data_IF_540556241227
#
_entry.id   IF_540556241227
#
_cell.length_a   1.000
_cell.length_b   1.000
_cell.length_c   1.000
_cell.angle_alpha   90.00
_cell.angle_beta   90.00
_cell.angle_gamma   90.00
#
_symmetry.space_group_name_H-M   'P 1'
#
loop_
_entity.id
_entity.type
_entity.pdbx_description
1 polymer ?
#
# COMPACT_ATOMS: atom_id res chain seq x y z
N UNK A 1 -11.93 13.95 8.47
CA UNK A 1 -12.26 12.50 8.49
C UNK A 1 -11.13 12.07 9.99
N UNK A 2 -10.99 10.87 10.19
CA UNK A 2 -10.02 10.90 11.71
C UNK A 2 -9.10 9.70 10.97
N UNK A 3 -7.55 9.70 10.75
CA UNK A 3 -6.72 8.91 10.54
C UNK A 3 -6.11 8.65 11.77
N UNK A 4 -6.09 7.22 12.21
CA UNK A 4 -5.32 6.64 12.99
C UNK A 4 -4.21 6.11 12.87
N UNK A 5 -2.40 6.67 12.96
CA UNK A 5 -1.28 5.74 12.82
C UNK A 5 -1.15 5.65 13.29
N UNK A 6 -0.53 3.95 13.50
CA UNK A 6 0.67 3.06 14.64
C UNK A 6 2.37 3.11 13.91
N UNK A 7 3.17 4.41 14.96
CA UNK A 7 4.68 4.62 14.52
C UNK A 7 4.93 3.60 15.89
N UNK A 8 6.44 3.02 15.23
CA UNK A 8 7.03 1.90 16.02
C UNK A 8 8.68 3.42 16.20
N UNK A 9 8.56 4.57 15.75
CA UNK A 9 9.90 5.33 16.39
C UNK A 9 9.23 6.98 16.26
N UNK A 10 10.87 7.59 16.76
CA UNK A 10 10.29 8.95 16.67
C UNK A 10 10.05 9.50 14.80
N UNK A 11 10.76 8.84 14.06
CA UNK A 11 10.67 9.20 12.83
C UNK A 11 9.63 9.03 12.13
N UNK A 12 9.04 7.50 12.48
CA UNK A 12 7.36 7.67 11.95
C UNK A 12 6.51 8.72 12.51
N UNK A 13 6.47 8.48 13.70
CA UNK A 13 5.89 9.85 14.33
C UNK A 13 5.91 10.86 14.28
N UNK A 14 6.85 11.68 13.83
CA UNK A 14 7.16 12.45 12.75
C UNK A 14 6.77 12.56 11.67
N UNK A 15 6.84 11.79 10.68
CA UNK A 15 6.48 11.61 9.17
C UNK A 15 4.93 11.47 9.49
N UNK A 16 4.19 10.59 10.18
CA UNK A 16 2.96 10.77 10.22
C UNK A 16 2.00 12.16 10.60
N UNK A 17 2.95 13.13 11.65
CA UNK A 17 2.40 14.06 12.33
C UNK A 17 2.67 15.16 10.63
N UNK A 18 3.52 15.37 10.16
CA UNK A 18 3.84 15.95 8.89
C UNK A 18 2.98 15.41 7.87
N UNK A 19 2.94 14.56 7.29
CA UNK A 19 1.42 13.78 6.32
C UNK A 19 0.52 14.20 7.15
N UNK A 20 -0.17 14.49 7.95
CA UNK A 20 -1.68 14.84 8.58
C UNK A 20 -1.45 15.99 8.33
N UNK A 21 -0.71 16.95 8.68
CA UNK A 21 -0.72 18.40 7.96
C UNK A 21 -0.69 18.95 6.70
N UNK A 22 -0.38 18.29 5.90
CA UNK A 22 -0.26 18.08 4.55
C UNK A 22 -1.42 17.74 4.30
N UNK A 23 -2.09 16.65 4.72
CA UNK A 23 -3.28 16.14 4.13
C UNK A 23 -4.36 17.11 4.76
N UNK A 24 -4.49 17.60 6.13
CA UNK A 24 -5.43 18.62 6.74
C UNK A 24 -5.04 19.99 5.71
N UNK A 25 -4.13 20.39 5.19
CA UNK A 25 -4.57 21.83 3.78
C UNK A 25 -5.08 21.76 3.19
N UNK A 26 -5.58 20.29 2.45
CA UNK A 26 -7.19 20.48 1.93
C UNK A 26 -8.55 19.62 2.16
N UNK A 27 -8.39 18.64 3.47
CA UNK A 27 -8.98 18.40 4.06
C UNK A 27 -8.97 18.16 5.82
N UNK A 28 -10.04 19.25 6.31
CA UNK A 28 -10.35 19.16 7.43
C UNK A 28 -10.27 17.37 8.05
N UNK A 29 -8.98 17.24 9.11
CA UNK A 29 -8.84 16.00 9.89
C UNK A 29 -8.28 16.01 11.14
N UNK A 30 -9.21 15.08 12.06
CA UNK A 30 -7.98 14.81 13.01
C UNK A 30 -7.28 13.84 12.89
N UNK A 31 -5.91 13.90 13.39
CA UNK A 31 -4.77 12.71 13.34
C UNK A 31 -4.57 12.25 14.86
N UNK A 32 -4.84 10.95 14.98
CA UNK A 32 -3.97 9.96 15.89
C UNK A 32 -3.01 9.43 15.89
N UNK A 33 -2.20 9.96 16.34
CA UNK A 33 -1.00 8.94 16.32
C UNK A 33 -0.13 8.37 17.72
N UNK A 34 -0.34 7.56 17.67
CA UNK A 34 0.50 6.49 18.18
C UNK A 34 1.59 5.94 17.86
N UNK A 35 2.33 6.15 19.06
CA UNK A 35 4.15 5.99 19.02
C UNK A 35 4.09 5.07 20.30
N UNK A 36 4.01 3.12 20.30
CA UNK A 36 4.17 1.95 21.04
C UNK A 36 5.37 1.58 21.13
N UNK A 37 5.67 1.42 22.14
CA UNK A 37 7.00 0.63 22.98
C UNK A 37 6.28 -0.53 24.12
N UNK A 38 5.87 -1.45 23.40
CA UNK A 38 5.75 -2.58 23.91
C UNK A 38 6.62 -3.43 25.10
N UNK A 39 7.80 -2.79 24.57
CA UNK A 39 9.43 -3.75 25.38
C UNK A 39 9.26 -2.70 26.02
N UNK A 40 9.18 -1.22 26.42
CA UNK A 40 9.25 -0.93 27.50
C UNK A 40 9.53 -1.30 28.92
N UNK A 41 9.81 -1.31 29.98
CA UNK A 41 9.66 -1.38 31.11
C UNK A 41 8.66 -0.68 31.75
N UNK A 42 7.55 -1.02 32.30
CA UNK A 42 6.87 -0.44 33.21
C UNK A 42 5.46 0.54 32.29
N UNK A 43 4.05 0.44 32.62
CA UNK A 43 2.72 0.69 32.03
C UNK A 43 3.17 2.32 32.08
N UNK A 44 2.72 3.08 30.84
CA UNK A 44 2.98 4.69 31.15
C UNK A 44 2.13 4.84 29.45
N UNK A 45 1.85 6.08 29.65
CA UNK A 45 0.67 6.50 28.88
C UNK A 45 0.79 8.14 29.14
N UNK A 46 1.57 9.04 27.78
CA UNK A 46 1.59 10.54 27.48
C UNK A 46 0.64 10.46 26.76
N UNK A 47 -0.28 11.57 26.71
CA UNK A 47 -0.96 12.26 25.68
C UNK A 47 -0.85 13.45 24.95
N UNK A 48 -0.70 13.91 24.21
CA UNK A 48 -0.38 15.42 23.93
C UNK A 48 -1.39 15.88 22.94
N UNK A 49 -1.99 17.11 22.45
CA UNK A 49 -2.86 17.23 21.74
C UNK A 49 -2.36 18.81 21.01
N UNK A 50 -2.17 18.75 19.44
CA UNK A 50 -1.66 20.13 19.07
C UNK A 50 -2.87 20.37 18.07
N UNK A 51 -3.47 21.65 17.77
CA UNK A 51 -4.32 22.17 16.76
C UNK A 51 -3.38 23.28 16.32
N UNK A 52 -3.37 22.50 14.63
CA UNK A 52 -2.73 23.54 13.47
C UNK A 52 -3.61 24.34 13.04
N UNK A 53 -4.10 25.76 12.45
CA UNK A 53 -4.51 26.45 11.60
C UNK A 53 -3.96 26.81 10.56
N UNK A 54 -4.33 26.50 9.37
CA UNK A 54 -3.57 27.11 8.25
C UNK A 54 -4.87 28.40 7.88
N UNK A 55 -4.48 29.14 7.24
CA UNK A 55 -5.38 30.40 6.65
C UNK A 55 -4.54 30.77 5.33
N UNK A 56 -4.99 30.10 4.38
CA UNK A 56 -4.31 30.34 2.99
C UNK A 56 -5.01 31.45 2.50
N UNK A 57 -4.77 32.36 1.77
CA UNK A 57 -4.91 33.71 1.39
C UNK A 57 -6.28 33.60 0.73
N UNK A 58 -6.37 32.42 -0.14
CA UNK A 58 -7.74 32.59 -1.02
C UNK A 58 -8.53 31.43 -1.27
N UNK A 59 -8.24 30.90 0.29
CA UNK A 59 -9.26 29.89 0.78
C UNK A 59 -10.29 30.10 2.41
N UNK A 60 -10.77 29.06 2.39
CA UNK A 60 -11.13 29.17 4.22
C UNK A 60 -10.10 28.47 4.97
N UNK A 61 -10.12 28.90 6.11
CA UNK A 61 -9.15 28.16 6.70
C UNK A 61 -9.27 26.73 7.30
N UNK A 62 -8.29 26.23 6.97
CA UNK A 62 -8.49 24.34 7.66
C UNK A 62 -7.80 24.25 8.67
N UNK A 63 -7.98 23.39 9.86
CA UNK A 63 -7.70 23.00 10.93
C UNK A 63 -7.94 21.54 11.01
N UNK A 64 -6.35 21.03 11.58
CA UNK A 64 -6.31 19.80 11.93
C UNK A 64 -6.15 19.60 12.93
N UNK A 65 -6.43 18.83 13.58
CA UNK A 65 -6.27 18.46 15.22
C UNK A 65 -5.26 17.29 15.41
N UNK A 66 -4.53 17.51 16.11
CA UNK A 66 -2.91 15.93 16.13
C UNK A 66 -3.29 15.53 17.41
N UNK A 67 -3.66 14.21 17.85
CA UNK A 67 -3.63 13.81 19.08
C UNK A 67 -2.26 12.76 19.10
N UNK A 68 -1.38 13.13 20.18
CA UNK A 68 -0.27 12.08 19.82
C UNK A 68 -0.21 11.25 21.07
N UNK A 69 -0.44 10.01 20.96
CA UNK A 69 0.02 9.22 22.21
C UNK A 69 1.11 8.40 22.05
N UNK A 70 1.65 8.49 23.56
CA UNK A 70 3.16 7.70 23.73
C UNK A 70 2.99 6.45 24.82
N UNK A 71 2.62 5.44 24.19
CA UNK A 71 1.99 4.23 24.71
C UNK A 71 3.15 3.18 25.43
N UNK A 72 3.55 2.55 26.78
CA UNK A 72 4.15 2.42 27.09
C UNK A 72 3.83 0.83 27.64
N UNK A 73 4.69 -0.18 27.40
CA UNK A 73 4.41 -1.79 27.87
C UNK A 73 2.85 -2.52 27.44
N UNK A 74 2.19 -3.08 28.39
CA UNK A 74 0.91 -3.98 28.11
C UNK A 74 0.15 -2.95 27.53
N UNK A 75 -0.40 -1.49 27.84
CA UNK A 75 -1.25 -1.07 27.12
C UNK A 75 -0.97 -0.51 25.69
N UNK A 76 -0.02 -0.97 25.00
CA UNK A 76 0.18 -0.81 23.40
C UNK A 76 -0.11 -2.19 22.58
N UNK A 77 -0.66 -3.38 23.60
CA UNK A 77 -1.40 -4.05 23.13
C UNK A 77 -2.82 -4.14 22.89
N UNK A 78 -3.41 -3.07 23.11
CA UNK A 78 -4.85 -2.62 23.15
C UNK A 78 -4.71 -1.53 23.00
N UNK A 79 -4.79 -1.67 21.14
CA UNK A 79 -4.93 0.20 20.60
C UNK A 79 -6.37 0.29 20.16
N UNK A 80 -7.25 -0.36 20.09
CA UNK A 80 -8.68 -0.35 19.86
C UNK A 80 -8.97 0.51 20.95
N UNK A 81 -8.82 0.12 22.02
CA UNK A 81 -9.34 0.57 23.50
C UNK A 81 -8.42 2.20 23.65
N UNK A 82 -7.47 2.57 23.26
CA UNK A 82 -7.31 4.03 22.94
C UNK A 82 -7.50 4.86 21.77
N UNK A 83 -7.72 4.04 21.13
CA UNK A 83 -8.78 5.03 19.66
C UNK A 83 -9.67 5.08 19.42
N UNK A 84 -11.08 4.12 20.24
CA UNK A 84 -12.18 4.02 20.67
C UNK A 84 -12.96 5.81 21.13
N UNK A 85 -12.16 5.99 21.96
CA UNK A 85 -12.95 6.91 22.87
C UNK A 85 -12.49 8.67 22.37
N UNK A 86 -11.37 8.10 21.35
CA UNK A 86 -11.24 9.66 20.22
C UNK A 86 -11.70 9.37 19.31
N UNK A 87 -12.67 8.53 18.35
CA UNK A 87 -13.23 8.42 17.67
C UNK A 87 -14.75 9.90 17.40
N UNK A 88 -14.65 10.26 16.50
CA UNK A 88 -15.59 11.47 16.24
C UNK A 88 -16.60 10.51 15.84
N UNK A 89 -17.93 10.64 16.30
CA UNK A 89 -19.30 9.98 15.69
C UNK A 89 -19.59 10.39 14.12
N UNK A 90 -19.79 9.99 13.43
CA UNK A 90 -20.20 9.81 11.78
C UNK A 90 -19.20 10.14 11.19
N UNK A 91 -17.81 10.44 11.90
CA UNK A 91 -16.77 10.82 10.41
C UNK A 91 -15.74 9.49 10.37
N UNK A 92 -15.15 9.20 9.24
CA UNK A 92 -14.94 8.00 8.71
C UNK A 92 -13.88 7.85 8.89
N UNK A 93 -13.61 7.06 9.83
CA UNK A 93 -11.81 6.18 10.47
C UNK A 93 -10.94 5.45 9.43
N UNK A 94 -10.08 5.86 9.34
CA UNK A 94 -8.67 5.79 8.32
C UNK A 94 -7.53 4.92 9.55
N UNK A 95 -7.31 3.59 9.86
CA UNK A 95 -5.79 3.05 10.11
C UNK A 95 -5.05 3.30 9.10
N UNK A 96 -4.17 3.86 9.34
CA UNK A 96 -2.77 3.89 8.25
C UNK A 96 -1.69 2.80 9.28
N UNK A 97 -1.74 2.03 8.65
CA UNK A 97 -0.22 0.64 9.55
C UNK A 97 1.06 1.42 8.68
N UNK A 98 2.23 1.85 9.15
CA UNK A 98 3.63 2.36 8.64
C UNK A 98 4.36 0.76 9.08
N UNK A 99 4.80 0.25 7.62
CA UNK A 99 5.36 -0.76 6.95
C UNK A 99 4.42 -1.97 7.29
N UNK A 100 5.25 -3.43 8.10
CA UNK A 100 4.31 -4.52 7.79
C UNK A 100 3.19 -4.55 8.63
N UNK A 101 1.95 -4.40 8.33
CA UNK A 101 1.38 -5.10 9.32
C UNK A 101 0.78 -6.05 10.10
N UNK A 102 1.32 -6.43 11.31
CA UNK A 102 0.67 -7.57 12.16
C UNK A 102 -0.29 -8.38 12.03
N UNK A 103 -0.82 -8.86 11.02
CA UNK A 103 -2.10 -9.64 10.69
C UNK A 103 -1.78 -11.11 11.57
N UNK A 104 -0.52 -11.72 12.63
CA UNK A 104 -1.18 -12.64 13.42
C UNK A 104 -1.52 -12.37 14.58
N UNK A 105 -1.10 -10.98 15.38
CA UNK A 105 -1.81 -9.94 16.28
C UNK A 105 -2.96 -9.51 16.11
N UNK A 106 -3.84 -10.48 17.20
CA UNK A 106 -5.33 -9.88 17.58
C UNK A 106 -5.72 -8.34 17.39
N UNK A 107 -4.50 -7.31 18.40
CA UNK A 107 -4.64 -5.58 18.27
C UNK A 107 -4.99 -5.39 16.96
N UNK A 108 -4.38 -5.31 15.70
CA UNK A 108 -4.56 -4.90 14.50
C UNK A 108 -6.33 -5.90 14.40
N UNK A 109 -6.75 -6.48 14.37
CA UNK A 109 -8.29 -6.93 14.43
C UNK A 109 -9.43 -6.30 14.71
N UNK A 110 -9.00 -6.00 16.43
CA UNK A 110 -9.65 -5.00 17.49
C UNK A 110 -9.63 -3.82 16.75
N UNK A 111 -8.15 -2.77 16.31
CA UNK A 111 -8.33 -1.74 15.91
C UNK A 111 -9.30 -1.99 14.64
N UNK A 112 -9.26 -2.51 13.47
CA UNK A 112 -9.76 -2.50 12.52
C UNK A 112 -11.39 -3.02 12.73
N UNK A 113 -12.04 -2.98 13.87
CA UNK A 113 -13.47 -3.08 14.14
C UNK A 113 -14.13 -1.97 13.81
N UNK A 114 -13.51 -0.73 14.22
CA UNK A 114 -13.98 0.61 14.80
C UNK A 114 -13.07 1.23 13.35
N UNK A 115 -12.34 0.96 12.63
CA UNK A 115 -11.74 1.67 11.62
C UNK A 115 -12.87 1.42 9.99
N UNK A 116 -13.27 2.09 8.97
CA UNK A 116 -13.56 1.98 8.14
C UNK A 116 -12.72 2.04 7.10
N UNK A 117 -11.31 1.62 6.99
CA UNK A 117 -10.28 1.27 6.17
C UNK A 117 -8.77 1.13 7.14
N UNK A 118 -8.02 0.45 5.61
CA UNK A 118 -6.87 -0.07 6.63
C UNK A 118 -5.83 0.33 5.65
N UNK A 119 -4.96 1.85 5.43
CA UNK A 119 -4.56 2.07 4.82
C UNK A 119 -2.73 1.52 4.72
N UNK A 120 -2.30 1.03 3.54
CA UNK A 120 -1.28 0.61 3.98
C UNK A 120 -0.03 1.09 2.62
N UNK A 121 1.22 0.92 2.83
CA UNK A 121 2.54 1.12 1.82
C UNK A 121 2.76 -0.35 1.43
N UNK A 122 2.68 -1.17 0.35
CA UNK A 122 3.20 -2.55 0.16
C UNK A 122 4.30 -2.06 -0.33
N UNK A 123 5.28 -1.05 -1.01
CA UNK A 123 5.99 -1.29 -1.34
C UNK A 123 7.12 -1.13 0.22
N UNK A 124 6.80 -1.00 1.15
CA UNK A 124 7.38 -1.00 3.01
C UNK A 124 6.95 -2.32 3.56
N UNK A 125 6.96 -3.35 2.78
CA UNK A 125 6.16 -5.14 3.10
C UNK A 125 7.96 -5.60 3.25
N UNK A 126 8.39 -5.99 4.57
CA UNK A 126 9.47 -6.82 4.69
C UNK A 126 8.89 -8.18 4.14
N UNK A 127 8.07 -9.32 4.37
CA UNK A 127 7.30 -10.58 3.93
C UNK A 127 6.71 -10.13 2.98
N UNK A 128 6.87 -9.76 1.85
CA UNK A 128 5.79 -9.19 0.76
C UNK A 128 4.84 -10.37 0.45
N UNK A 129 5.49 -11.72 0.42
CA UNK A 129 4.48 -12.90 -0.01
C UNK A 129 3.14 -12.89 1.17
N UNK A 130 3.60 -13.22 2.61
CA UNK A 130 3.46 -13.57 3.86
C UNK A 130 2.18 -12.12 4.13
N UNK A 131 2.69 -11.11 3.59
CA UNK A 131 1.85 -10.00 4.08
C UNK A 131 0.79 -9.51 3.15
N UNK A 132 0.82 -9.85 1.93
CA UNK A 132 -0.35 -9.80 0.83
C UNK A 132 -1.25 -11.00 1.03
N UNK A 133 -0.89 -12.74 1.80
CA UNK A 133 -1.67 -13.49 1.88
C UNK A 133 -2.69 -12.88 3.00
N UNK A 134 -1.88 -12.47 4.06
CA UNK A 134 -2.50 -11.69 5.40
C UNK A 134 -3.56 -10.96 5.11
N UNK A 135 -3.48 -9.77 4.08
CA UNK A 135 -4.19 -8.84 3.16
C UNK A 135 -5.67 -9.44 2.81
N UNK A 136 -4.98 -10.72 1.89
CA UNK A 136 -6.24 -11.82 1.62
C UNK A 136 -7.24 -12.27 2.26
N UNK A 137 -6.54 -12.82 3.41
CA UNK A 137 -7.34 -13.49 4.19
C UNK A 137 -8.31 -12.86 5.20
N UNK A 138 -7.36 -10.79 5.81
CA UNK A 138 -8.91 -10.18 6.40
C UNK A 138 -9.33 -9.91 5.33
N UNK A 139 -9.31 -9.88 4.10
CA UNK A 139 -10.16 -9.27 3.47
C UNK A 139 -11.13 -10.00 3.36
N UNK A 140 -11.14 -11.58 3.18
CA UNK A 140 -12.29 -12.49 2.57
C UNK A 140 -13.17 -12.44 4.03
N UNK A 141 -12.71 -12.38 5.24
CA UNK A 141 -13.09 -12.02 6.73
C UNK A 141 -14.12 -11.16 6.87
N UNK A 142 -13.15 -9.54 6.62
CA UNK A 142 -14.08 -8.52 6.11
C UNK A 142 -14.97 -7.99 5.70
N UNK A 143 -15.23 -8.74 4.59
CA UNK A 143 -16.24 -8.44 3.21
C UNK A 143 -16.01 -7.29 2.69
N UNK A 144 -17.12 -6.79 2.26
CA UNK A 144 -16.76 -5.11 1.64
C UNK A 144 -17.06 -4.17 2.80
N UNK A 145 -16.75 -4.08 4.16
CA UNK A 145 -17.34 -3.67 5.38
C UNK A 145 -15.84 -2.76 5.71
N UNK A 146 -14.36 -3.45 5.40
CA UNK A 146 -13.45 -2.33 5.67
C UNK A 146 -12.70 -2.34 4.03
N UNK A 147 -12.42 -0.88 3.90
CA UNK A 147 -12.02 0.01 2.80
C UNK A 147 -10.15 -0.70 3.21
N UNK A 148 -10.00 -0.77 1.29
CA UNK A 148 -8.34 -1.10 1.67
C UNK A 148 -7.52 -0.07 0.19
N UNK A 149 -6.32 0.86 1.28
CA UNK A 149 -5.87 1.71 0.39
C UNK A 149 -4.39 1.34 0.69
N UNK A 150 -4.19 1.05 -0.61
CA UNK A 150 -2.57 0.55 -1.18
C UNK A 150 -1.73 1.85 -1.32
N UNK A 151 -0.57 2.54 -1.11
CA UNK A 151 -0.56 4.05 -1.55
C UNK A 151 0.81 3.14 -2.60
N UNK A 152 1.39 2.21 -2.62
CA UNK A 152 2.01 1.73 -4.08
C UNK A 152 1.00 1.09 -5.25
N UNK A 153 0.02 0.61 -4.64
CA UNK A 153 -0.94 0.14 -5.88
C UNK A 153 -1.42 1.97 -6.75
N UNK A 154 -1.49 2.92 -5.34
CA UNK A 154 -1.93 4.20 -6.17
C UNK A 154 -1.18 4.81 -6.65
N UNK A 155 0.24 4.95 -6.72
CA UNK A 155 1.47 5.06 -7.23
C UNK A 155 1.81 4.21 -8.70
N UNK A 156 1.16 3.02 -9.24
CA UNK A 156 1.21 2.38 -10.04
C UNK A 156 0.08 2.90 -11.02
N UNK A 157 -0.64 3.72 -10.75
CA UNK A 157 -2.01 4.35 -11.52
C UNK A 157 -1.42 5.05 -12.99
N UNK A 158 -0.45 5.58 -13.12
CA UNK A 158 -0.27 6.33 -14.24
C UNK A 158 0.31 5.04 -14.95
N UNK A 159 1.00 4.11 -14.52
CA UNK A 159 1.63 3.11 -15.64
C UNK A 159 0.27 2.17 -16.11
N UNK A 160 -1.01 1.87 -15.23
CA UNK A 160 -2.17 1.44 -15.59
C UNK A 160 -2.91 2.12 -16.33
N UNK A 161 -2.86 3.74 -16.70
CA UNK A 161 -3.39 4.05 -17.70
C UNK A 161 -2.86 3.96 -18.64
N UNK A 162 -1.67 4.52 -18.95
CA UNK A 162 -0.46 4.48 -20.14
C UNK A 162 -0.69 3.39 -20.57
N UNK A 163 -0.58 1.76 -20.12
CA UNK A 163 -0.90 0.64 -20.68
C UNK A 163 -2.46 0.21 -21.32
N UNK A 164 -3.74 0.98 -20.45
CA UNK A 164 -5.08 0.51 -20.33
C UNK A 164 -5.12 1.69 -22.31
N UNK A 165 -4.71 2.67 -21.88
CA UNK A 165 -4.87 3.72 -23.03
C UNK A 165 -4.21 3.48 -24.41
N UNK A 166 -3.02 2.72 -24.36
CA UNK A 166 -2.79 1.97 -25.42
C UNK A 166 -3.29 1.02 -26.06
N UNK A 167 -4.73 0.56 -25.60
CA UNK A 167 -5.32 -0.74 -26.15
C UNK A 167 -6.67 -0.11 -26.09
N UNK A 168 -7.09 0.99 -25.75
CA UNK A 168 -8.49 1.63 -26.12
C UNK A 168 -8.72 1.67 -27.38
N UNK A 169 -8.24 1.85 -28.41
CA UNK A 169 -8.59 2.08 -29.67
C UNK A 169 -8.90 0.67 -30.27
N UNK A 170 -9.74 0.32 -30.79
CA UNK A 170 -10.47 -1.07 -31.36
C UNK A 170 -9.45 -1.97 -32.04
N UNK A 171 -9.13 -0.80 -33.08
CA UNK A 171 -8.02 -1.85 -33.79
C UNK A 171 -6.94 -2.42 -32.89
N UNK A 172 -6.55 -2.04 -31.87
CA UNK A 172 -5.19 -2.30 -30.83
C UNK A 172 -6.04 -3.53 -29.79
N UNK A 173 -6.94 -3.32 -29.51
CA UNK A 173 -7.48 -4.65 -28.70
C UNK A 173 -7.26 -6.26 -29.35
N UNK A 174 -7.09 -6.56 -30.33
CA UNK A 174 -7.10 -7.98 -30.87
C UNK A 174 -5.69 -8.37 -30.68
N UNK A 175 -4.78 -7.52 -30.22
CA UNK A 175 -3.15 -7.56 -29.99
C UNK A 175 -3.17 -8.15 -28.18
N UNK A 176 -4.62 -7.96 -27.52
CA UNK A 176 -4.30 -7.97 -26.10
C UNK A 176 -4.62 -9.66 -26.04
N UNK A 177 -5.06 -10.56 -26.78
CA UNK A 177 -5.04 -12.16 -26.64
C UNK A 177 -4.14 -12.29 -27.65
N UNK A 178 -2.72 -11.57 -27.87
CA UNK A 178 -1.68 -12.13 -28.60
C UNK A 178 -0.29 -11.88 -28.08
N UNK A 179 -0.79 -11.26 -26.90
CA UNK A 179 0.78 -10.63 -25.66
C UNK A 179 1.17 -12.19 -25.55
N UNK A 180 2.87 -12.34 -25.57
CA UNK A 180 3.06 -13.61 -25.39
C UNK A 180 4.37 -13.27 -24.30
N UNK A 181 4.81 -12.24 -24.51
CA UNK A 181 5.82 -12.01 -23.44
C UNK A 181 5.65 -10.08 -22.94
N UNK A 182 5.99 -10.24 -21.96
CA UNK A 182 6.20 -8.61 -20.25
C UNK A 182 7.02 -8.65 -20.31
N UNK A 183 7.78 -7.87 -20.10
CA UNK A 183 8.94 -7.39 -19.62
C UNK A 183 9.00 -6.20 -18.37
N UNK A 184 9.23 -6.31 -17.10
CA UNK A 184 9.18 -5.18 -15.94
C UNK A 184 10.23 -5.36 -15.77
N UNK A 185 10.74 -3.75 -15.63
CA UNK A 185 12.05 -3.39 -15.52
C UNK A 185 11.47 -2.49 -13.74
N UNK A 186 12.20 -2.58 -12.64
CA UNK A 186 12.71 -1.71 -11.76
C UNK A 186 13.66 -1.35 -11.32
N UNK A 187 13.72 -0.27 -10.12
CA UNK A 187 14.93 0.24 -9.60
C UNK A 187 15.18 -1.01 -8.70
N UNK A 188 16.26 -1.60 -8.70
CA UNK A 188 17.15 -2.39 -7.77
C UNK A 188 18.17 -2.96 -7.67
N UNK A 189 18.89 -3.56 -6.63
CA UNK A 189 19.91 -4.51 -7.35
C UNK A 189 19.26 -6.38 -7.05
N UNK A 190 19.59 -6.60 -7.78
CA UNK A 190 19.29 -8.35 -8.01
C UNK A 190 17.77 -8.76 -7.72
N UNK A 191 17.80 -9.08 -6.87
CA UNK A 191 16.05 -9.53 -6.54
C UNK A 191 15.39 -8.62 -5.57
N UNK A 192 15.96 -7.11 -5.09
CA UNK A 192 15.44 -6.34 -4.20
C UNK A 192 14.10 -6.12 -4.49
N UNK A 193 13.24 -5.01 -4.01
CA UNK A 193 12.22 -4.83 -3.84
C UNK A 193 11.16 -5.09 -5.79
N UNK A 194 10.64 -6.29 -5.76
CA UNK A 194 9.99 -6.28 -6.67
C UNK A 194 8.05 -6.45 -6.77
N UNK A 195 7.70 -5.69 -5.39
CA UNK A 195 6.22 -5.57 -5.55
C UNK A 195 5.55 -4.93 -6.62
N UNK A 196 6.29 -3.69 -6.46
CA UNK A 196 5.37 -2.61 -8.05
C UNK A 196 5.38 -3.69 -9.21
N UNK A 197 6.83 -4.21 -9.81
CA UNK A 197 6.58 -5.07 -10.76
C UNK A 197 5.37 -6.19 -10.51
N UNK A 198 5.39 -6.69 -9.50
CA UNK A 198 4.48 -8.24 -9.06
C UNK A 198 2.60 -7.66 -9.29
N UNK A 199 2.47 -6.43 -8.56
CA UNK A 199 1.06 -6.03 -8.48
C UNK A 199 0.69 -5.31 -9.93
N UNK A 200 1.62 -4.43 -10.77
CA UNK A 200 1.46 -4.32 -12.91
C UNK A 200 1.25 -5.74 -12.80
N UNK A 201 1.87 -6.83 -12.84
CA UNK A 201 1.97 -7.89 -13.58
C UNK A 201 0.62 -8.32 -13.31
N UNK A 202 -0.24 -8.46 -11.72
CA UNK A 202 -1.05 -9.66 -10.99
C UNK A 202 -2.25 -8.82 -12.06
N UNK A 203 -2.16 -7.49 -12.04
CA UNK A 203 -3.46 -6.69 -12.33
C UNK A 203 -3.76 -7.20 -14.19
N UNK A 204 -2.24 -7.12 -14.60
CA UNK A 204 -2.86 -7.34 -15.83
C UNK A 204 -3.25 -9.09 -16.04
N UNK A 205 -2.72 -9.65 -15.52
CA UNK A 205 -2.92 -10.75 -15.52
C UNK A 205 -4.44 -11.20 -14.79
N UNK A 206 -5.17 -10.46 -14.10
CA UNK A 206 -6.50 -10.44 -12.88
C UNK A 206 -7.34 -10.16 -14.39
N UNK A 207 -6.88 -9.07 -15.43
CA UNK A 207 -7.46 -8.07 -16.31
C UNK A 207 -7.76 -8.72 -16.92
N UNK A 208 -6.72 -9.79 -17.76
CA UNK A 208 -6.32 -10.99 -19.24
C UNK A 208 -6.79 -12.30 -18.89
N UNK A 209 -7.33 -12.58 -17.48
CA UNK A 209 -7.56 -13.74 -17.14
C UNK A 209 -6.17 -15.23 -17.34
N UNK A 210 -5.00 -14.64 -17.09
CA UNK A 210 -4.05 -15.21 -17.42
C UNK A 210 -4.02 -15.92 -15.64
N UNK A 211 -3.19 -16.88 -15.74
CA UNK A 211 -3.36 -18.00 -14.65
C UNK A 211 -1.71 -18.22 -14.67
N UNK A 212 -1.07 -17.78 -13.58
CA UNK A 212 0.19 -18.28 -13.17
C UNK A 212 0.08 -19.86 -13.05
N UNK A 213 1.21 -20.30 -14.08
CA UNK A 213 1.53 -21.89 -13.68
C UNK A 213 2.72 -22.18 -12.86
N UNK A 214 4.32 -21.27 -13.41
CA UNK A 214 5.01 -21.29 -12.89
C UNK A 214 5.99 -20.23 -12.56
N UNK A 215 7.02 -19.45 -11.47
CA UNK A 215 7.74 -19.10 -11.30
C UNK A 215 9.29 -19.00 -10.85
N UNK A 216 10.32 -19.14 -11.14
CA UNK A 216 11.73 -19.43 -11.46
C UNK A 216 12.32 -18.14 -11.22
N UNK A 217 13.52 -18.18 -10.35
CA UNK A 217 14.10 -17.08 -10.01
C UNK A 217 15.57 -17.20 -11.27
N UNK A 218 15.52 -16.70 -12.37
CA UNK A 218 16.59 -16.70 -13.24
C UNK A 218 17.97 -16.32 -12.89
N UNK A 219 19.02 -16.36 -13.95
CA UNK A 219 20.68 -15.80 -13.55
C UNK A 219 20.32 -14.05 -13.52
N UNK A 220 21.03 -13.56 -12.71
CA UNK A 220 21.72 -11.92 -12.56
C UNK A 220 20.02 -11.26 -11.94
N UNK A 221 19.26 -11.89 -11.33
CA UNK A 221 18.71 -11.21 -10.51
C UNK A 221 17.37 -10.82 -11.16
N UNK A 222 17.14 -11.51 -12.31
CA UNK A 222 15.95 -11.79 -13.14
C UNK A 222 14.84 -13.05 -12.51
N UNK A 223 13.65 -12.43 -12.52
CA UNK A 223 12.93 -13.40 -11.94
C UNK A 223 11.36 -13.62 -13.12
N UNK A 224 11.61 -14.94 -13.77
CA UNK A 224 10.72 -15.15 -14.69
C UNK A 224 9.63 -16.40 -14.52
N UNK A 225 8.19 -16.00 -14.51
CA UNK A 225 7.27 -16.43 -14.34
C UNK A 225 5.99 -16.55 -15.84
N UNK A 226 5.39 -18.11 -16.18
CA UNK A 226 4.96 -18.64 -17.29
C UNK A 226 3.69 -18.17 -16.40
N UNK A 227 2.60 -17.20 -17.50
CA UNK A 227 1.44 -17.49 -17.23
C UNK A 227 0.91 -18.06 -18.40
N UNK A 228 -0.14 -18.58 -18.03
CA UNK A 228 -1.16 -19.19 -19.23
C UNK A 228 -2.61 -18.44 -19.58
N UNK A 229 -3.15 -18.34 -20.76
CA UNK A 229 -4.84 -17.89 -21.24
C UNK A 229 -4.87 -18.27 -22.34
N UNK A 230 -5.83 -19.52 -22.15
CA UNK A 230 -6.74 -19.39 -23.21
C UNK A 230 -5.77 -20.94 -24.38
N UNK A 231 -5.00 -21.78 -23.10
CA UNK A 231 -3.83 -22.84 -23.77
C UNK A 231 -2.55 -22.05 -24.29
N UNK A 232 -2.49 -20.53 -24.21
CA UNK A 232 -1.26 -20.17 -24.53
C UNK A 232 -0.42 -19.44 -23.57
N UNK A 233 0.85 -19.91 -23.46
CA UNK A 233 1.98 -19.36 -22.90
C UNK A 233 2.23 -17.91 -22.55
N UNK A 234 2.20 -16.98 -21.81
CA UNK A 234 2.52 -15.86 -21.43
C UNK A 234 3.97 -16.15 -20.42
N UNK A 235 5.43 -15.51 -21.21
CA UNK A 235 6.35 -15.01 -20.05
C UNK A 235 6.47 -13.86 -20.01
N UNK A 236 6.21 -13.49 -18.82
CA UNK A 236 6.87 -12.53 -17.61
C UNK A 236 8.07 -12.20 -17.17
N UNK A 237 8.89 -11.42 -17.42
CA UNK A 237 10.22 -11.31 -16.76
C UNK A 237 10.15 -10.06 -15.77
N UNK A 238 10.86 -9.94 -14.56
CA UNK A 238 11.03 -9.05 -14.65
C UNK A 238 13.13 -8.73 -14.01
N UNK A 239 13.49 -7.44 -13.97
CA UNK A 239 14.35 -7.17 -14.15
C UNK A 239 14.83 -6.08 -13.65
N UNK A 240 15.83 -5.97 -12.45
CA UNK A 240 16.39 -4.80 -11.49
C UNK A 240 17.05 -4.29 -12.32
N UNK A 241 16.49 -2.93 -12.48
CA UNK A 241 17.75 -2.01 -12.92
C UNK A 241 18.33 -1.02 -11.96
N UNK A 242 19.46 -0.07 -12.49
CA UNK A 242 20.28 0.81 -11.63
C UNK A 242 19.72 2.25 -12.36
N UNK A 243 19.47 3.17 -11.76
CA UNK A 243 18.43 4.38 -12.04
C UNK A 243 18.31 5.18 -10.74
N UNK A 244 19.34 6.35 -10.97
CA UNK A 244 19.67 6.77 -9.29
C UNK A 244 18.69 7.66 -9.20
N UNK A 245 17.86 8.07 -9.85
CA UNK A 245 16.62 9.52 -9.66
C UNK A 245 15.48 8.72 -9.27
N UNK A 246 15.30 7.34 -9.55
CA UNK A 246 14.11 6.56 -8.76
C UNK A 246 14.24 6.18 -7.82
N UNK A 247 13.70 5.71 -6.85
CA UNK A 247 13.18 4.85 -5.51
C UNK A 247 13.73 3.58 -5.91
N UNK A 248 13.76 2.39 -4.55
CA UNK A 248 13.72 1.51 -4.67
C UNK A 248 12.59 0.82 -4.85
N UNK A 249 12.80 -0.06 -6.08
CA UNK A 249 11.47 -0.90 -6.05
C UNK A 249 10.34 -0.37 -7.14
N UNK A 250 10.63 1.20 -7.49
CA UNK A 250 9.97 1.86 -8.51
C UNK A 250 10.47 1.36 -10.27
N UNK A 251 8.48 1.42 -10.87
CA UNK A 251 9.07 0.74 -12.12
C UNK A 251 9.78 1.81 -12.92
N UNK A 252 10.60 1.58 -13.70
CA UNK A 252 11.24 2.57 -14.65
C UNK A 252 10.72 1.76 -16.21
N UNK A 253 10.14 0.62 -16.22
CA UNK A 253 9.89 0.55 -17.81
C UNK A 253 9.00 -0.64 -18.09
N UNK A 254 7.87 -0.56 -19.04
CA UNK A 254 7.28 -1.73 -19.04
C UNK A 254 7.45 -2.08 -20.78
N UNK A 255 7.89 -3.54 -20.92
CA UNK A 255 7.49 -3.87 -22.47
C UNK A 255 6.58 -5.26 -22.71
N UNK A 256 6.33 -4.96 -23.76
CA UNK A 256 5.32 -5.80 -24.11
C UNK A 256 5.26 -6.07 -25.39
N UNK A 257 5.22 -8.22 -25.82
CA UNK A 257 5.73 -8.30 -27.51
C UNK A 257 4.51 -9.31 -27.49
N UNK A 258 4.16 -9.10 -29.15
CA UNK A 258 3.01 -10.48 -29.09
C UNK A 258 2.85 -9.86 -30.63
N UNK A 259 1.63 -10.58 -30.83
CA UNK A 259 1.01 -10.86 -32.60
C UNK A 259 -0.22 -10.34 -32.36
N UNK A 260 -0.99 -9.73 -33.39
CA UNK A 260 -2.85 -9.83 -33.55
C UNK A 260 -3.07 -11.41 -33.69
N UNK A 261 -3.89 -11.39 -33.41
CA UNK A 261 -4.52 -12.69 -33.65
C UNK A 261 -4.79 -12.58 -35.34
N UNK A 262 -4.43 -13.69 -36.27
CA UNK A 262 -4.45 -14.12 -37.80
C UNK A 262 -5.93 -14.55 -37.08
#
# INVERSE_FOLDING_TARGET
MTLVTVATNDAEERLAVETSQAISSQHPAQSIVIREDPAAKGNHLDARITTEVQRPEMSCATECEVITLNVRGAAAEHLDALVDPLLVSGVPTYLWWMGTPPFAKPELRDTLRICDGLVVDSAQFDEPYRTFRGLSELLKVAHHRLGLADLQWSRLRPWRESIAQFFTPRERRAFLGGLSEVGVDYQGDGRGNRIAAAMITGWMASALGWTLKRAAAGSGGVVVAHYESGGRSIEVAFRSVSREHLAAGELSAIRMAGSARG
#
